data_IF_347835601313
#
_entry.id   IF_347835601313
#
_cell.length_a   1.000
_cell.length_b   1.000
_cell.length_c   1.000
_cell.angle_alpha   90.00
_cell.angle_beta   90.00
_cell.angle_gamma   90.00
#
_symmetry.space_group_name_H-M   'P 1'
#
loop_
_entity.id
_entity.type
_entity.pdbx_description
1 polymer ?
#
# COMPACT_ATOMS: atom_id res chain seq x y z
N UNK A 1 33.77 -16.36 79.54
CA UNK A 1 32.74 -17.57 78.99
C UNK A 1 31.47 -17.00 78.48
N UNK A 2 30.48 -17.76 77.52
CA UNK A 2 29.56 -18.12 76.57
C UNK A 2 29.39 -16.94 75.89
N UNK A 3 29.99 -17.15 74.41
CA UNK A 3 29.17 -17.47 73.04
C UNK A 3 27.52 -17.64 73.05
N UNK A 4 27.16 -16.74 72.26
CA UNK A 4 26.07 -17.21 71.30
C UNK A 4 25.97 -16.70 70.34
N UNK A 5 26.06 -17.05 69.23
CA UNK A 5 25.82 -17.08 68.02
C UNK A 5 24.32 -16.24 67.28
N UNK A 6 23.81 -15.32 66.97
CA UNK A 6 22.58 -15.49 65.94
C UNK A 6 23.09 -14.61 64.71
N UNK A 7 22.65 -15.37 63.74
CA UNK A 7 23.16 -15.05 62.71
C UNK A 7 21.73 -14.19 62.04
N UNK A 8 21.50 -13.28 61.80
CA UNK A 8 20.32 -12.46 61.15
C UNK A 8 20.55 -11.30 59.93
N UNK A 9 20.76 -11.50 58.33
CA UNK A 9 19.92 -11.84 57.87
C UNK A 9 19.83 -10.55 57.26
N UNK A 10 20.13 -9.74 55.89
CA UNK A 10 20.32 -8.60 55.49
C UNK A 10 18.58 -8.87 54.83
N UNK A 11 17.38 -8.42 54.64
CA UNK A 11 16.80 -8.02 53.57
C UNK A 11 17.00 -6.97 52.61
N UNK A 12 17.85 -7.44 51.48
CA UNK A 12 17.44 -6.75 50.26
C UNK A 12 16.04 -6.45 50.05
N UNK A 13 16.04 -4.88 49.79
CA UNK A 13 14.49 -4.39 49.39
C UNK A 13 14.33 -4.60 48.00
N UNK A 14 13.41 -5.47 47.06
CA UNK A 14 13.59 -6.21 46.16
C UNK A 14 12.45 -4.42 45.40
N UNK A 15 13.12 -4.00 44.87
CA UNK A 15 12.56 -2.92 43.55
C UNK A 15 11.76 -3.78 42.76
N UNK A 16 10.38 -3.83 42.95
CA UNK A 16 9.41 -4.29 41.91
C UNK A 16 9.44 -2.82 40.76
N UNK A 17 10.20 -3.26 39.61
CA UNK A 17 9.50 -2.48 38.71
C UNK A 17 8.69 -3.40 38.02
N UNK A 18 7.59 -2.99 37.67
CA UNK A 18 6.04 -3.35 37.39
C UNK A 18 6.67 -2.33 35.57
N UNK A 19 7.44 -3.87 34.80
CA UNK A 19 6.89 -3.77 32.94
C UNK A 19 5.81 -3.83 33.03
N UNK A 20 5.23 -2.39 32.68
CA UNK A 20 3.75 -2.31 31.38
C UNK A 20 4.38 -2.87 30.46
N UNK A 21 3.70 -4.57 30.22
CA UNK A 21 3.71 -4.71 28.97
C UNK A 21 2.76 -4.26 27.77
N UNK A 22 3.40 -3.43 27.19
CA UNK A 22 2.26 -3.01 26.15
C UNK A 22 2.05 -4.59 25.16
N UNK A 23 0.54 -4.49 24.80
CA UNK A 23 -0.20 -5.33 23.77
C UNK A 23 0.87 -5.23 22.48
N UNK A 24 1.49 -6.44 22.10
CA UNK A 24 2.80 -6.26 20.78
C UNK A 24 1.46 -6.10 20.13
N UNK A 25 1.23 -5.43 18.80
CA UNK A 25 0.56 -5.72 17.29
C UNK A 25 0.96 -6.96 16.82
N UNK A 26 0.64 -8.42 16.76
CA UNK A 26 1.25 -9.27 16.09
C UNK A 26 1.43 -8.68 14.80
N UNK A 27 2.40 -8.82 14.91
CA UNK A 27 3.53 -8.34 12.89
C UNK A 27 2.62 -9.21 12.22
N UNK A 28 2.19 -8.87 11.16
CA UNK A 28 1.29 -9.09 10.06
C UNK A 28 2.52 -10.17 9.30
N UNK A 29 1.43 -10.95 8.82
CA UNK A 29 2.08 -12.53 8.07
C UNK A 29 2.66 -12.30 6.99
N UNK A 30 3.58 -12.82 6.25
CA UNK A 30 4.42 -12.64 5.27
C UNK A 30 2.77 -12.83 4.00
N UNK A 31 3.14 -12.17 2.81
CA UNK A 31 1.87 -11.93 2.06
C UNK A 31 1.98 -13.41 0.92
N UNK A 32 3.22 -14.20 0.98
CA UNK A 32 2.96 -15.70 0.13
C UNK A 32 2.62 -16.54 1.48
N UNK A 33 2.66 -16.60 2.69
CA UNK A 33 1.75 -17.50 3.35
C UNK A 33 0.59 -17.43 3.62
N UNK A 34 0.21 -15.98 3.13
CA UNK A 34 -1.54 -15.86 3.19
C UNK A 34 -1.87 -16.13 1.91
N UNK A 35 -1.36 -15.85 1.29
CA UNK A 35 -1.57 -16.55 -0.31
C UNK A 35 -1.82 -17.97 -0.52
N UNK A 36 -0.77 -18.47 0.02
CA UNK A 36 -0.76 -19.92 -0.01
C UNK A 36 -1.50 -20.96 0.91
N UNK A 37 -1.85 -20.09 2.43
CA UNK A 37 -2.99 -20.56 3.31
C UNK A 37 -4.28 -20.12 2.73
N UNK A 38 -4.53 -19.36 2.08
CA UNK A 38 -5.96 -18.75 2.22
C UNK A 38 -6.34 -18.89 0.58
N UNK A 39 -5.19 -17.67 -0.31
CA UNK A 39 -6.07 -17.02 -1.87
C UNK A 39 -5.94 -18.10 -2.76
N UNK A 40 -4.89 -19.24 -2.45
CA UNK A 40 -4.49 -20.25 -3.60
C UNK A 40 -5.56 -21.00 -3.99
N UNK A 41 -6.39 -21.08 -3.00
CA UNK A 41 -7.68 -22.07 -2.83
C UNK A 41 -8.24 -22.18 -4.68
N UNK A 42 -8.43 -20.66 -4.94
CA UNK A 42 -9.14 -20.16 -5.65
C UNK A 42 -8.60 -19.42 -7.33
N UNK A 43 -7.46 -18.93 -6.44
CA UNK A 43 -6.15 -17.85 -7.67
C UNK A 43 -5.32 -18.77 -8.48
N UNK A 44 -4.87 -20.00 -8.12
CA UNK A 44 -3.74 -21.02 -8.62
C UNK A 44 -4.64 -21.38 -9.62
N UNK A 45 -6.01 -22.20 -9.39
CA UNK A 45 -6.25 -22.59 -10.64
C UNK A 45 -6.90 -21.72 -11.81
N UNK A 46 -7.73 -20.43 -11.24
CA UNK A 46 -8.16 -19.05 -11.52
C UNK A 46 -9.83 -19.97 -11.57
N UNK A 47 -10.44 -20.43 -10.39
CA UNK A 47 -11.67 -20.60 -10.22
C UNK A 47 -12.83 -19.72 -10.51
N UNK A 48 -14.14 -19.98 -10.69
CA UNK A 48 -14.76 -19.19 -10.83
C UNK A 48 -14.30 -17.42 -11.51
N UNK A 49 -13.31 -17.88 -12.46
CA UNK A 49 -12.75 -16.55 -13.06
C UNK A 49 -11.56 -15.43 -12.83
N UNK A 50 -11.20 -16.35 -11.02
CA UNK A 50 -9.90 -15.68 -10.57
C UNK A 50 -9.11 -15.28 -10.71
N UNK A 51 -7.99 -14.26 -10.92
CA UNK A 51 -7.02 -14.36 -11.83
C UNK A 51 -5.97 -14.78 -11.35
N UNK A 52 -4.91 -15.60 -11.54
CA UNK A 52 -3.69 -16.48 -11.74
C UNK A 52 -2.60 -15.40 -10.91
N UNK A 53 -2.17 -15.80 -10.11
CA UNK A 53 -0.72 -15.61 -9.47
C UNK A 53 0.26 -14.99 -10.69
N UNK A 54 0.59 -13.76 -11.11
CA UNK A 54 1.48 -13.01 -11.62
C UNK A 54 1.04 -13.21 -13.22
N UNK A 55 -0.08 -13.55 -13.57
CA UNK A 55 -1.29 -13.68 -14.55
C UNK A 55 -1.00 -11.68 -15.17
N UNK A 56 -0.39 -10.91 -15.30
CA UNK A 56 -0.61 -9.50 -15.78
C UNK A 56 -1.69 -9.01 -16.49
N UNK A 57 -1.96 -9.93 -17.71
CA UNK A 57 -3.13 -9.75 -18.84
C UNK A 57 -4.86 -9.74 -18.22
N UNK A 58 -4.64 -10.71 -17.01
CA UNK A 58 -6.08 -10.96 -15.69
C UNK A 58 -5.92 -9.69 -14.98
N UNK A 59 -4.71 -9.29 -14.44
CA UNK A 59 -4.59 -7.89 -13.24
C UNK A 59 -4.42 -7.03 -13.34
N UNK A 60 -3.92 -6.29 -15.17
CA UNK A 60 -3.81 -5.32 -15.66
C UNK A 60 -5.72 -4.30 -15.52
N UNK A 61 -6.68 -4.65 -16.14
CA UNK A 61 -7.60 -4.08 -15.77
C UNK A 61 -8.13 -4.16 -14.54
N UNK A 62 -7.97 -4.43 -13.82
CA UNK A 62 -8.67 -5.05 -12.61
C UNK A 62 -7.74 -4.08 -11.26
N UNK A 63 -6.27 -3.43 -11.51
CA UNK A 63 -5.74 -2.35 -11.15
C UNK A 63 -6.08 -0.48 -11.83
N UNK A 64 -7.07 -1.25 -12.69
CA UNK A 64 -7.22 0.37 -13.54
C UNK A 64 -7.47 1.52 -12.46
N UNK A 65 -8.13 1.20 -11.27
CA UNK A 65 -8.87 1.74 -10.05
C UNK A 65 -7.48 2.11 -9.24
N UNK A 66 -6.51 1.70 -9.21
CA UNK A 66 -5.78 1.67 -8.42
C UNK A 66 -5.37 0.10 -7.25
N UNK A 67 -4.34 0.20 -6.65
CA UNK A 67 -4.19 -0.88 -5.74
C UNK A 67 -5.40 -1.12 -4.86
N UNK A 68 -5.55 0.50 -3.80
CA UNK A 68 -6.31 0.85 -3.16
C UNK A 68 -7.86 0.07 -3.42
N UNK A 69 -8.68 0.04 -4.68
CA UNK A 69 -9.64 0.16 -4.91
C UNK A 69 -9.85 -1.31 -5.05
N UNK A 70 -9.02 -1.69 -5.60
CA UNK A 70 -8.85 -3.62 -5.75
C UNK A 70 -8.72 -4.06 -4.40
N UNK A 71 -7.91 -3.65 -3.64
CA UNK A 71 -7.89 -4.32 -1.70
C UNK A 71 -9.05 -3.82 -1.13
N UNK A 72 -10.15 -2.97 -1.43
CA UNK A 72 -11.41 -2.66 -1.21
C UNK A 72 -12.31 -3.85 -1.36
N UNK A 73 -12.03 -3.89 -2.88
CA UNK A 73 -12.88 -5.04 -3.50
C UNK A 73 -12.87 -6.55 -2.51
N UNK A 74 -11.70 -6.77 -2.31
CA UNK A 74 -11.15 -7.62 -1.83
C UNK A 74 -11.76 -7.98 0.01
N UNK A 75 -11.51 -6.92 0.16
CA UNK A 75 -12.25 -6.52 1.80
C UNK A 75 -13.79 -7.47 1.73
N UNK A 76 -14.82 -6.43 0.78
CA UNK A 76 -15.78 -6.48 0.72
C UNK A 76 -15.99 -7.66 -0.23
N UNK A 77 -15.07 -8.03 -0.86
CA UNK A 77 -15.50 -9.35 -1.63
C UNK A 77 -16.35 -8.99 -2.96
N UNK A 78 -16.43 -9.90 -4.26
CA UNK A 78 -17.24 -9.28 -4.99
C UNK A 78 -17.37 -10.98 -6.06
N UNK A 79 -18.64 -11.18 -6.69
CA UNK A 79 -18.92 -12.31 -7.42
C UNK A 79 -18.86 -13.35 -6.39
N UNK A 80 -18.00 -14.47 -7.03
CA UNK A 80 -17.08 -15.76 -6.64
C UNK A 80 -16.50 -15.43 -5.27
N UNK A 81 -15.85 -14.11 -4.79
CA UNK A 81 -14.73 -14.17 -4.00
C UNK A 81 -15.38 -13.54 -2.68
N UNK A 82 -15.78 -14.48 -1.57
CA UNK A 82 -16.16 -13.74 -0.45
C UNK A 82 -15.42 -12.80 0.01
N UNK A 83 -15.99 -11.92 1.26
CA UNK A 83 -15.14 -10.71 1.78
C UNK A 83 -13.59 -11.51 2.50
N UNK A 84 -12.82 -10.71 2.90
CA UNK A 84 -11.28 -11.04 2.68
C UNK A 84 -10.91 -12.25 2.40
N UNK A 85 -11.45 -12.72 1.03
CA UNK A 85 -11.03 -13.74 0.73
C UNK A 85 -11.55 -15.16 1.80
N UNK A 86 -12.33 -15.07 2.91
CA UNK A 86 -13.34 -15.60 3.59
C UNK A 86 -12.58 -15.99 4.99
N UNK A 87 -11.58 -14.90 4.98
CA UNK A 87 -10.68 -15.11 6.41
C UNK A 87 -11.07 -14.17 7.04
N UNK A 88 -11.67 -13.61 7.97
CA UNK A 88 -11.71 -12.70 8.67
C UNK A 88 -10.72 -12.02 9.87
N UNK A 89 -10.03 -13.03 9.53
CA UNK A 89 -8.52 -12.32 10.41
C UNK A 89 -7.61 -11.97 10.07
N UNK A 90 -7.64 -11.86 8.61
CA UNK A 90 -7.05 -11.06 7.84
C UNK A 90 -6.86 -9.72 8.03
N UNK A 91 -5.47 -9.00 8.20
CA UNK A 91 -5.59 -7.27 8.39
C UNK A 91 -5.42 -6.96 6.89
N UNK A 92 -5.88 -5.49 6.91
CA UNK A 92 -6.28 -4.49 5.55
C UNK A 92 -4.54 -4.94 5.05
N UNK A 93 -3.40 -4.47 6.01
CA UNK A 93 -2.38 -4.64 4.87
C UNK A 93 -1.87 -5.84 4.62
N UNK A 94 -2.35 -7.22 5.23
CA UNK A 94 -2.27 -8.47 4.91
C UNK A 94 -2.83 -8.62 3.61
N UNK A 95 -4.49 -8.24 3.39
CA UNK A 95 -5.42 -8.31 2.10
C UNK A 95 -4.20 -7.58 0.92
N UNK A 96 -4.05 -6.35 1.22
CA UNK A 96 -3.46 -5.65 0.22
C UNK A 96 -1.61 -6.41 0.09
N UNK A 97 -1.05 -6.96 0.68
CA UNK A 97 0.40 -6.96 0.42
C UNK A 97 -0.08 -8.68 -0.46
N UNK A 98 -1.10 -9.63 -0.39
CA UNK A 98 -1.43 -10.56 -0.93
C UNK A 98 -2.17 -10.51 -2.21
N UNK A 99 -2.78 -9.40 -2.07
CA UNK A 99 -3.07 -9.24 -3.99
C UNK A 99 -2.13 -7.97 -4.48
N UNK A 100 -0.51 -7.78 -4.26
CA UNK A 100 0.37 -7.45 -4.91
C UNK A 100 1.32 -8.45 -4.75
N UNK A 101 0.73 -9.75 -4.21
CA UNK A 101 1.80 -11.01 -3.96
C UNK A 101 0.96 -11.86 -5.29
N UNK A 102 -0.25 -11.66 -5.28
CA UNK A 102 -0.80 -12.17 -6.83
C UNK A 102 -0.30 -11.59 -7.76
N UNK A 103 -0.73 -10.12 -7.88
CA UNK A 103 0.26 -9.38 -8.91
C UNK A 103 0.96 -9.79 -9.66
N UNK A 104 1.95 -9.41 -8.68
CA UNK A 104 3.72 -9.69 -9.31
C UNK A 104 4.17 -10.64 -7.89
N UNK A 105 4.40 -12.17 -8.15
CA UNK A 105 5.17 -13.19 -6.82
C UNK A 105 6.44 -12.90 -7.31
N UNK A 106 7.00 -12.62 -8.46
CA UNK A 106 8.62 -12.31 -8.40
C UNK A 106 8.98 -10.58 -7.28
N UNK A 107 8.21 -10.23 -7.01
CA UNK A 107 8.63 -8.63 -6.40
C UNK A 107 9.08 -9.44 -4.77
N UNK A 108 8.14 -10.41 -4.55
CA UNK A 108 8.39 -11.25 -3.47
C UNK A 108 9.69 -12.07 -3.09
N UNK A 109 10.02 -12.94 -4.02
CA UNK A 109 11.13 -14.01 -4.50
C UNK A 109 12.62 -13.47 -4.88
N UNK A 110 12.66 -12.22 -4.80
CA UNK A 110 14.15 -12.04 -5.05
C UNK A 110 14.86 -11.66 -3.90
N UNK A 111 15.79 -12.37 -3.74
CA UNK A 111 17.26 -11.80 -2.76
C UNK A 111 17.69 -10.38 -3.28
N UNK A 112 17.91 -10.32 -2.22
CA UNK A 112 18.85 -8.63 -2.33
C UNK A 112 19.92 -8.71 -3.23
N UNK A 113 19.54 -7.94 -4.43
CA UNK A 113 20.30 -7.57 -5.10
C UNK A 113 20.84 -8.54 -6.67
N UNK A 114 20.60 -7.35 -7.71
CA UNK A 114 21.83 -7.43 -8.75
C UNK A 114 21.24 -6.43 -9.78
N UNK A 115 21.29 -5.47 -10.45
CA UNK A 115 21.15 -4.58 -12.01
C UNK A 115 19.92 -4.43 -12.06
N UNK A 116 19.46 -3.05 -12.60
CA UNK A 116 18.61 -2.81 -13.27
C UNK A 116 18.03 -3.41 -14.43
N UNK A 117 17.01 -3.54 -14.49
CA UNK A 117 16.14 -3.84 -15.76
C UNK A 117 14.77 -3.38 -15.58
N UNK A 118 14.96 -2.26 -16.77
CA UNK A 118 14.04 -1.41 -17.45
C UNK A 118 12.69 -2.00 -17.44
N UNK A 119 11.72 -1.22 -16.97
CA UNK A 119 10.41 -0.76 -17.16
C UNK A 119 9.96 -2.29 -18.45
N UNK A 120 9.24 -3.35 -18.12
CA UNK A 120 8.50 -3.86 -19.36
C UNK A 120 7.03 -3.05 -19.42
N UNK A 121 7.00 -3.18 -21.06
CA UNK A 121 6.07 -2.23 -21.65
C UNK A 121 4.15 -2.44 -21.49
N UNK A 122 4.44 -3.53 -20.29
CA UNK A 122 2.84 -4.28 -20.25
C UNK A 122 1.93 -4.19 -19.03
N UNK A 123 2.49 -2.94 -18.05
CA UNK A 123 1.83 -2.38 -16.81
C UNK A 123 0.93 -1.22 -17.61
N UNK A 124 -0.41 -1.32 -18.20
CA UNK A 124 -1.14 -0.94 -18.72
C UNK A 124 -2.25 -0.92 -17.70
N UNK A 125 -2.78 0.07 -16.61
CA UNK A 125 -3.50 0.74 -15.46
C UNK A 125 -3.17 0.60 -14.36
N UNK A 126 -1.32 0.43 -14.06
CA UNK A 126 -1.24 0.11 -12.91
C UNK A 126 0.04 1.15 -12.72
N UNK A 127 0.77 2.16 -12.31
CA UNK A 127 1.65 3.02 -12.57
C UNK A 127 2.65 2.45 -11.34
N UNK A 128 3.44 1.50 -11.79
CA UNK A 128 4.24 0.73 -10.56
C UNK A 128 5.82 1.18 -11.19
N UNK A 129 6.44 1.97 -10.24
CA UNK A 129 7.85 2.05 -10.79
C UNK A 129 8.62 1.56 -9.52
N UNK A 130 9.97 0.84 -9.77
CA UNK A 130 11.30 0.40 -8.45
C UNK A 130 12.26 1.22 -8.90
N UNK A 131 12.92 2.09 -7.96
CA UNK A 131 13.63 2.94 -8.06
C UNK A 131 13.90 3.82 -6.51
N UNK A 132 15.64 3.89 -6.25
CA UNK A 132 16.16 4.01 -5.28
C UNK A 132 15.83 3.62 -3.82
N UNK A 133 15.93 2.33 -4.16
CA UNK A 133 15.49 1.28 -3.26
C UNK A 133 13.28 1.22 -3.07
N UNK A 134 12.85 1.81 -3.39
CA UNK A 134 11.52 2.00 -3.15
C UNK A 134 10.94 1.16 -4.12
N UNK A 135 9.66 0.53 -3.95
CA UNK A 135 8.57 0.64 -4.64
C UNK A 135 7.61 0.57 -4.53
N UNK A 136 6.86 2.07 -5.75
CA UNK A 136 6.16 3.23 -5.87
C UNK A 136 5.00 2.95 -6.45
N UNK A 137 3.51 2.66 -5.91
CA UNK A 137 2.46 2.70 -7.04
C UNK A 137 1.60 3.67 -6.51
N UNK A 138 1.41 4.44 -7.74
CA UNK A 138 0.23 5.35 -8.07
C UNK A 138 -0.66 4.82 -9.06
N UNK A 139 -2.44 5.27 -8.08
CA UNK A 139 -3.06 5.00 -8.27
C UNK A 139 -4.24 6.55 -8.74
N UNK A 140 -4.96 6.64 -9.07
CA UNK A 140 -6.18 7.80 -9.50
C UNK A 140 -7.72 7.05 -9.59
N UNK A 141 -8.23 7.38 -8.66
CA UNK A 141 -9.68 7.50 -8.65
C UNK A 141 -10.67 8.53 -8.78
N UNK A 142 -11.58 8.47 -9.69
CA UNK A 142 -12.81 9.96 -10.00
C UNK A 142 -13.36 10.41 -8.38
N UNK A 143 -13.50 11.49 -8.53
CA UNK A 143 -14.06 11.86 -7.35
C UNK A 143 -15.41 11.09 -7.13
N UNK A 144 -16.00 10.98 -8.06
CA UNK A 144 -17.38 10.51 -8.55
C UNK A 144 -17.37 8.94 -7.87
N UNK A 145 -16.19 8.13 -7.93
CA UNK A 145 -15.94 6.42 -7.74
C UNK A 145 -15.22 6.55 -5.98
N UNK A 146 -14.85 7.84 -5.82
CA UNK A 146 -14.36 8.27 -4.23
C UNK A 146 -16.07 8.18 -3.04
N UNK A 147 -16.76 8.94 -3.83
CA UNK A 147 -18.40 8.82 -3.55
C UNK A 147 -19.32 7.84 -3.47
N UNK A 148 -18.68 6.85 -4.51
CA UNK A 148 -19.10 5.39 -4.05
C UNK A 148 -18.41 4.66 -2.53
N UNK A 149 -17.71 5.45 -2.42
CA UNK A 149 -17.33 4.67 -0.61
C UNK A 149 -18.39 5.18 0.17
N UNK A 150 -19.11 4.00 1.36
CA UNK A 150 -19.42 4.42 1.97
C UNK A 150 -19.83 5.39 3.26
N UNK A 151 -20.44 6.15 3.57
CA UNK A 151 -20.43 7.91 4.09
C UNK A 151 -19.57 7.43 5.35
N UNK A 152 -19.21 6.56 6.11
CA UNK A 152 -18.37 6.18 7.28
C UNK A 152 -17.34 6.18 6.92
N UNK A 153 -16.96 5.81 5.78
CA UNK A 153 -15.72 5.01 5.40
C UNK A 153 -14.58 6.41 5.05
N UNK A 154 -13.51 6.13 6.04
CA UNK A 154 -12.12 6.95 6.00
C UNK A 154 -12.27 7.68 5.00
N UNK A 155 -12.35 6.94 3.82
CA UNK A 155 -12.15 7.60 2.24
C UNK A 155 -13.02 8.47 2.32
N UNK A 156 -14.42 8.36 2.60
CA UNK A 156 -15.13 9.92 2.30
C UNK A 156 -15.05 11.09 3.13
N UNK A 157 -13.85 10.97 3.87
CA UNK A 157 -12.89 12.77 4.93
C UNK A 157 -11.85 12.59 4.31
N UNK A 158 -11.33 12.11 3.02
CA UNK A 158 -9.82 12.39 2.85
C UNK A 158 -9.69 13.98 2.25
N UNK A 159 -8.46 14.91 2.79
CA UNK A 159 -8.39 16.34 2.25
C UNK A 159 -9.16 17.09 2.89
N UNK A 160 -10.37 16.70 4.09
CA UNK A 160 -11.21 17.53 4.63
C UNK A 160 -12.71 17.48 3.55
N UNK A 161 -12.56 16.29 2.80
CA UNK A 161 -13.86 15.76 2.26
C UNK A 161 -13.82 15.84 0.17
N UNK A 162 -14.53 14.97 -0.11
CA UNK A 162 -14.63 14.89 -1.52
C UNK A 162 -15.20 16.24 -2.39
N UNK A 163 -14.38 16.45 -3.34
CA UNK A 163 -14.46 17.96 -3.72
C UNK A 163 -15.69 17.95 -4.66
N UNK A 164 -16.84 18.53 -4.80
CA UNK A 164 -17.94 19.03 -5.85
C UNK A 164 -17.65 19.06 -7.18
N UNK A 165 -18.62 18.49 -7.99
CA UNK A 165 -18.22 18.68 -9.38
C UNK A 165 -17.16 17.92 -10.31
N UNK A 166 -17.65 17.70 -11.59
CA UNK A 166 -16.66 16.78 -12.30
C UNK A 166 -15.25 16.96 -12.59
N UNK A 167 -14.12 16.13 -12.80
CA UNK A 167 -12.71 16.67 -13.38
C UNK A 167 -12.10 17.06 -12.25
N UNK A 168 -12.04 15.96 -10.67
CA UNK A 168 -11.68 16.11 -9.97
C UNK A 168 -10.94 14.70 -9.90
N UNK A 169 -9.96 13.91 -9.37
CA UNK A 169 -9.30 12.66 -8.89
C UNK A 169 -8.43 13.02 -7.70
N UNK A 170 -8.61 11.97 -7.17
CA UNK A 170 -8.00 11.35 -6.45
C UNK A 170 -6.80 10.44 -6.48
N UNK A 171 -4.91 11.39 -6.31
CA UNK A 171 -4.47 10.42 -6.40
C UNK A 171 -3.92 9.83 -5.63
N UNK A 172 -3.27 8.49 -5.78
CA UNK A 172 -3.27 7.99 -4.08
C UNK A 172 -1.47 7.57 -4.31
N UNK A 173 -0.42 7.61 -3.76
CA UNK A 173 0.79 7.06 -4.07
C UNK A 173 1.30 6.10 -2.60
N UNK A 174 1.60 4.57 -2.84
CA UNK A 174 2.00 4.00 -2.01
C UNK A 174 3.59 3.61 -2.31
N UNK A 175 4.02 3.51 -1.24
CA UNK A 175 6.04 3.29 -1.25
C UNK A 175 5.51 2.44 -0.36
N UNK A 176 6.68 1.26 -0.69
CA UNK A 176 7.26 0.24 -0.21
C UNK A 176 8.91 0.28 -0.06
N UNK A 177 9.58 -0.24 0.84
CA UNK A 177 10.89 -0.65 0.60
C UNK A 177 10.75 -1.94 -0.28
N UNK A 178 11.50 -1.66 -1.52
CA UNK A 178 11.74 -2.23 -2.46
C UNK A 178 12.34 -4.09 -1.85
N UNK A 179 12.82 -3.76 -0.84
CA UNK A 179 13.59 -5.46 -0.54
C UNK A 179 13.05 -6.24 0.51
N UNK A 180 12.48 -5.35 1.29
CA UNK A 180 11.54 -6.03 2.34
C UNK A 180 9.80 -5.89 1.89
N UNK A 181 9.65 -5.10 1.10
CA UNK A 181 8.05 -4.64 0.97
C UNK A 181 7.66 -3.95 1.94
N UNK A 182 8.13 -3.62 3.16
CA UNK A 182 7.65 -3.02 4.38
C UNK A 182 6.70 -1.81 4.14
N UNK A 183 5.91 -0.97 3.82
CA UNK A 183 5.50 -0.13 3.85
C UNK A 183 6.47 1.46 4.41
N UNK A 184 6.56 2.07 3.50
CA UNK A 184 7.58 3.43 3.87
C UNK A 184 6.13 4.61 4.41
N UNK A 185 6.18 5.16 5.70
CA UNK A 185 5.58 5.94 6.20
C UNK A 185 6.91 7.05 6.53
N UNK A 186 6.01 8.28 6.99
CA UNK A 186 6.75 9.64 6.86
C UNK A 186 7.23 10.51 6.18
N UNK A 187 7.20 9.91 5.00
CA UNK A 187 8.15 10.33 4.02
C UNK A 187 7.08 11.95 3.20
N UNK A 188 8.05 12.07 3.07
CA UNK A 188 7.30 13.72 1.80
C UNK A 188 6.96 12.79 0.16
N UNK A 189 6.17 13.87 0.00
CA UNK A 189 5.78 12.60 -1.73
C UNK A 189 5.24 13.80 -2.16
N UNK A 190 5.56 14.30 -3.38
CA UNK A 190 5.02 15.55 -4.46
C UNK A 190 4.90 14.83 -5.50
N UNK A 191 3.55 14.88 -6.08
CA UNK A 191 3.35 15.09 -7.38
C UNK A 191 3.01 15.64 -8.48
N UNK A 192 3.61 15.98 -9.14
CA UNK A 192 3.73 16.88 -10.60
C UNK A 192 3.13 15.59 -11.50
N UNK A 193 2.20 17.37 -12.35
CA UNK A 193 1.02 16.46 -13.20
C UNK A 193 1.67 17.57 -14.43
N UNK A 194 1.77 17.17 -15.79
CA UNK A 194 1.62 17.78 -17.02
C UNK A 194 1.14 17.19 -18.27
N UNK A 195 -0.23 18.08 -18.55
CA UNK A 195 -0.75 17.34 -19.53
C UNK A 195 0.02 17.92 -20.80
N UNK A 196 -0.10 16.68 -21.99
CA UNK A 196 0.93 16.64 -23.02
C UNK A 196 0.39 17.95 -23.69
N UNK A 197 1.54 19.53 -23.60
CA UNK A 197 0.98 20.33 -24.74
C UNK A 197 0.62 21.41 -23.82
N UNK A 198 0.29 21.44 -22.78
CA UNK A 198 0.13 22.40 -21.82
C UNK A 198 0.88 22.54 -20.49
N UNK A 199 0.41 23.31 -19.41
CA UNK A 199 1.19 23.43 -18.47
C UNK A 199 1.03 22.52 -17.16
N UNK A 200 1.89 22.66 -16.72
CA UNK A 200 2.69 21.67 -15.92
C UNK A 200 2.24 22.21 -14.24
N UNK A 201 1.83 21.23 -13.27
CA UNK A 201 1.02 21.77 -11.77
C UNK A 201 1.72 20.54 -10.79
N UNK A 202 2.14 21.14 -9.66
CA UNK A 202 2.75 20.44 -8.88
C UNK A 202 1.67 20.97 -7.74
N UNK A 203 1.79 19.27 -6.57
CA UNK A 203 0.93 19.40 -5.46
C UNK A 203 1.95 18.25 -4.47
N UNK A 204 1.96 18.64 -3.38
CA UNK A 204 2.48 18.16 -2.00
C UNK A 204 1.11 17.18 -1.17
N UNK A 205 1.61 15.46 -1.47
CA UNK A 205 0.41 14.74 -0.78
C UNK A 205 0.54 14.76 0.58
N UNK A 206 -0.69 14.65 1.10
CA UNK A 206 -0.72 14.40 2.69
C UNK A 206 -0.59 13.05 2.60
N UNK A 207 -0.57 12.29 4.07
CA UNK A 207 -0.30 11.43 4.53
C UNK A 207 -1.59 11.14 4.75
N UNK A 208 -2.19 9.91 3.85
CA UNK A 208 -3.86 9.27 4.19
C UNK A 208 -3.68 7.81 4.56
N UNK A 209 -4.69 7.52 5.35
CA UNK A 209 -5.11 5.98 4.78
C UNK A 209 -6.10 5.43 3.96
N UNK A 210 -5.89 4.70 3.26
CA UNK A 210 -6.64 3.85 2.45
C UNK A 210 -6.81 2.49 2.58
N UNK A 211 -8.41 1.94 2.88
CA UNK A 211 -7.95 0.62 3.12
C UNK A 211 -7.23 0.01 4.16
N UNK A 212 -7.01 0.87 4.96
CA UNK A 212 -6.17 0.60 5.90
C UNK A 212 -4.73 0.83 6.43
N UNK A 213 -4.22 0.94 5.19
CA UNK A 213 -2.92 1.02 4.53
C UNK A 213 -2.27 2.57 4.39
N UNK A 214 -1.36 2.76 5.17
CA UNK A 214 -0.96 4.18 5.19
C UNK A 214 -0.45 4.72 3.42
N UNK A 215 -0.82 5.64 2.99
CA UNK A 215 -0.34 5.99 1.86
C UNK A 215 -0.43 7.60 1.66
N UNK A 216 -0.36 8.02 0.75
CA UNK A 216 -0.21 9.95 0.21
C UNK A 216 -0.99 10.25 -1.11
N UNK A 217 -1.56 11.16 -0.91
CA UNK A 217 -2.80 11.16 -1.44
C UNK A 217 -3.31 12.93 -1.79
N UNK A 218 -3.68 13.28 -1.96
CA UNK A 218 -4.68 14.97 -2.68
C UNK A 218 -5.37 14.49 -3.96
N UNK A 219 -6.44 15.48 -4.15
CA UNK A 219 -7.40 15.91 -4.76
C UNK A 219 -6.57 16.98 -6.14
N UNK A 220 -6.96 16.52 -7.38
CA UNK A 220 -5.98 16.86 -8.11
C UNK A 220 -7.10 17.02 -9.67
N UNK A 221 -6.83 18.38 -10.51
CA UNK A 221 -7.83 18.54 -11.33
C UNK A 221 -6.96 17.51 -13.04
N UNK A 222 -7.82 16.72 -13.56
CA UNK A 222 -6.77 16.06 -14.69
C UNK A 222 -8.16 16.12 -15.89
N UNK A 223 -8.33 16.57 -16.64
CA UNK A 223 -9.33 16.67 -17.81
C UNK A 223 -9.30 15.22 -18.28
N UNK A 224 -10.70 14.63 -18.78
CA UNK A 224 -10.90 13.66 -19.24
C UNK A 224 -10.15 13.32 -20.65
N UNK A 225 -9.88 12.32 -20.60
CA UNK A 225 -9.29 11.92 -22.62
C UNK A 225 -7.74 12.46 -22.67
N UNK A 226 -7.31 13.44 -21.25
CA UNK A 226 -5.67 13.67 -21.63
C UNK A 226 -4.94 12.78 -21.89
N UNK A 227 -3.76 12.70 -22.24
CA UNK A 227 -2.19 12.28 -21.60
C UNK A 227 -1.99 12.77 -20.55
N UNK A 228 -0.93 12.59 -19.75
CA UNK A 228 -0.36 12.96 -19.13
C UNK A 228 0.84 12.78 -18.73
N UNK A 229 1.76 13.45 -18.30
CA UNK A 229 3.33 12.67 -17.61
C UNK A 229 2.78 13.07 -16.21
N UNK A 230 2.79 12.38 -15.41
CA UNK A 230 3.25 12.08 -13.89
C UNK A 230 4.78 12.15 -13.15
N UNK A 231 4.88 12.91 -12.17
CA UNK A 231 6.15 12.74 -11.82
C UNK A 231 6.13 12.58 -10.41
N UNK A 232 6.58 11.76 -9.47
CA UNK A 232 6.22 11.30 -8.11
C UNK A 232 7.66 11.30 -7.76
N UNK A 233 8.02 12.17 -6.64
CA UNK A 233 9.08 12.77 -5.73
C UNK A 233 8.46 11.84 -4.30
N UNK A 234 9.36 11.19 -3.91
CA UNK A 234 9.45 10.46 -2.57
C UNK A 234 10.91 11.26 -2.08
N UNK A 235 10.55 11.75 -0.59
CA UNK A 235 11.68 11.70 0.21
C UNK A 235 11.22 11.22 1.53
N UNK A 236 11.79 9.89 1.59
CA UNK A 236 12.02 9.39 3.31
C UNK A 236 12.44 9.88 4.39
N UNK A 237 12.02 10.02 5.28
CA UNK A 237 12.23 10.48 6.65
C UNK A 237 14.43 10.59 6.63
N UNK A 238 14.89 11.50 7.25
CA UNK A 238 16.23 11.55 6.86
C UNK A 238 17.00 11.43 5.76
N UNK A 239 16.36 11.08 4.55
CA UNK A 239 17.10 11.44 3.11
C UNK A 239 17.79 12.42 2.93
N UNK A 240 18.66 12.82 2.58
CA UNK A 240 19.02 13.94 2.06
C UNK A 240 18.73 13.99 0.40
N UNK A 241 18.18 13.18 -0.38
CA UNK A 241 17.81 13.30 -1.57
C UNK A 241 16.14 12.53 -1.96
N UNK A 242 15.65 12.95 -2.81
CA UNK A 242 14.43 12.50 -3.59
C UNK A 242 14.53 11.08 -4.10
N UNK A 243 13.39 9.98 -4.01
CA UNK A 243 13.73 9.15 -5.81
C UNK A 243 12.42 10.15 -6.32
N UNK A 244 12.72 9.96 -7.95
CA UNK A 244 12.04 10.33 -8.77
C UNK A 244 11.81 9.30 -9.55
N UNK A 245 10.70 9.36 -9.88
CA UNK A 245 9.53 7.90 -11.01
C UNK A 245 8.34 8.81 -11.97
N UNK A 246 8.77 8.33 -12.83
CA UNK A 246 8.03 8.81 -13.97
C UNK A 246 7.11 8.08 -14.85
N UNK A 247 5.72 8.26 -15.16
CA UNK A 247 4.87 7.75 -15.62
C UNK A 247 4.05 8.47 -16.44
N UNK A 248 3.52 7.30 -17.80
CA UNK A 248 2.97 8.23 -18.46
C UNK A 248 1.51 7.62 -18.63
N UNK A 249 0.84 8.70 -18.13
CA UNK A 249 -1.04 7.94 -18.03
C UNK A 249 -1.95 8.62 -19.84
N UNK A 250 -2.19 7.75 -20.28
CA UNK A 250 -2.55 7.46 -21.15
C UNK A 250 -4.45 7.11 -20.92
N UNK A 251 -5.36 8.11 -21.41
CA UNK A 251 -6.33 7.32 -21.65
C UNK A 251 -6.99 6.08 -22.01
N UNK A 252 -7.10 5.61 -20.76
CA UNK A 252 -7.78 3.83 -21.23
C UNK A 252 -9.25 4.07 -22.53
#
# INVERSE_FOLDING_TARGET
>A
MDDRRISRRIPQALALAALCAMPAFAADRPAADVVKAQCARCHDAGTAAAPKPGDKAAWAPRFNRGVEALVLSAIRGHGGMPPRGGKADLTDGELRAAVLYLFDPTGATRPAATKAAAPSPAAAGLHRATAGGLDIYLGRMSAEQMRAFPAGAPEAKLHGGIPGGGGWWHVNVSVFDAATQAQVTGATVDFEYEQLGMGRERKSLEPVTVAGAASYGAYVRLAPKATYNFLVRVKKPGATQATEVRFQDKPG
#
